data_IF_166749347751
#
_entry.id   IF_166749347751
#
_cell.length_a   1.000
_cell.length_b   1.000
_cell.length_c   1.000
_cell.angle_alpha   90.00
_cell.angle_beta   90.00
_cell.angle_gamma   90.00
#
_symmetry.space_group_name_H-M   'P 1'
#
loop_
_entity.id
_entity.type
_entity.pdbx_description
1 polymer ?
#
# COMPACT_ATOMS: atom_id res chain seq x y z
N UNK A 1 9.27 14.23 -3.36
CA UNK A 1 7.50 13.69 -3.66
C UNK A 1 7.13 15.02 -3.72
N UNK A 2 6.00 14.40 -4.46
CA UNK A 2 5.19 15.88 -4.56
C UNK A 2 3.50 15.76 -4.34
N UNK A 3 2.18 15.73 -3.83
CA UNK A 3 0.72 15.90 -3.62
C UNK A 3 0.40 16.47 -4.34
N UNK A 4 -0.17 16.16 -5.37
CA UNK A 4 -1.77 16.53 -5.46
C UNK A 4 -3.05 16.73 -4.99
N UNK A 5 -3.73 17.57 -4.71
CA UNK A 5 -5.20 16.99 -3.89
C UNK A 5 -6.06 17.77 -4.38
N UNK A 6 -7.31 17.79 -4.75
CA UNK A 6 -8.28 18.64 -4.99
C UNK A 6 -9.81 17.91 -4.22
N UNK A 7 -10.82 18.52 -4.05
CA UNK A 7 -12.20 18.05 -3.48
C UNK A 7 -13.09 18.89 -4.05
N UNK A 8 -13.87 18.49 -5.25
CA UNK A 8 -15.04 18.34 -5.91
C UNK A 8 -16.35 18.49 -5.43
N UNK A 9 -17.06 19.65 -5.23
CA UNK A 9 -18.99 19.38 -5.35
C UNK A 9 -19.42 19.88 -6.46
N UNK A 10 -20.31 19.24 -6.94
CA UNK A 10 -21.33 19.55 -8.08
C UNK A 10 -21.76 20.77 -7.85
N UNK A 11 -22.61 21.18 -6.87
CA UNK A 11 -23.08 22.70 -6.37
C UNK A 11 -22.96 22.76 -4.86
N UNK A 12 -23.24 23.95 -4.28
CA UNK A 12 -23.59 24.34 -2.75
C UNK A 12 -24.40 23.19 -2.12
N UNK A 13 -24.21 21.91 -0.97
CA UNK A 13 -24.60 21.23 -0.49
C UNK A 13 -24.98 19.77 -0.98
N UNK A 14 -24.53 19.61 -2.80
CA UNK A 14 -24.35 18.27 -3.31
C UNK A 14 -23.93 17.54 -3.31
N UNK A 15 -23.89 16.22 -3.98
CA UNK A 15 -22.60 14.86 -4.01
C UNK A 15 -21.60 16.07 -4.13
N UNK A 16 -20.42 15.22 -3.65
CA UNK A 16 -18.94 15.80 -3.53
C UNK A 16 -18.22 14.05 -4.00
N UNK A 17 -16.67 14.87 -4.06
CA UNK A 17 -16.01 13.72 -4.84
C UNK A 17 -14.28 14.31 -4.14
N UNK A 18 -13.62 13.64 -3.80
CA UNK A 18 -12.16 13.89 -3.49
C UNK A 18 -11.27 13.26 -4.47
N UNK A 19 -10.11 13.96 -4.95
CA UNK A 19 -9.22 13.17 -5.36
C UNK A 19 -7.53 13.33 -5.33
N UNK A 20 -6.47 12.51 -5.97
CA UNK A 20 -5.19 13.34 -5.95
C UNK A 20 -4.53 12.40 -6.46
N UNK A 21 -3.15 12.93 -7.29
CA UNK A 21 -2.25 12.57 -7.28
C UNK A 21 -0.55 12.22 -6.77
N UNK A 22 -0.15 11.23 -6.33
CA UNK A 22 0.90 11.21 -6.11
C UNK A 22 2.13 10.62 -6.60
N UNK A 23 3.25 11.88 -6.67
CA UNK A 23 4.55 11.60 -7.58
C UNK A 23 5.92 11.88 -6.87
N UNK A 24 6.57 11.06 -7.15
CA UNK A 24 8.12 11.18 -7.10
C UNK A 24 8.63 12.14 -7.43
N UNK A 25 9.94 12.12 -7.03
CA UNK A 25 10.95 13.66 -7.16
C UNK A 25 11.39 13.57 -8.90
N UNK A 26 11.11 12.94 -9.67
CA UNK A 26 11.17 12.78 -11.07
C UNK A 26 9.77 13.11 -11.49
N UNK A 27 8.79 13.22 -11.12
CA UNK A 27 7.09 13.89 -11.83
C UNK A 27 6.66 12.73 -12.35
N UNK A 28 7.37 10.99 -11.90
CA UNK A 28 6.19 10.25 -12.12
C UNK A 28 5.45 9.85 -10.93
N UNK A 29 3.75 9.62 -11.63
CA UNK A 29 2.96 9.42 -10.82
C UNK A 29 3.18 7.80 -9.96
N UNK A 30 3.01 7.59 -8.71
CA UNK A 30 3.42 6.64 -8.06
C UNK A 30 1.89 5.81 -7.25
N UNK A 31 1.14 6.53 -7.18
CA UNK A 31 0.14 6.22 -7.04
C UNK A 31 -1.09 7.52 -7.12
N UNK A 32 -2.39 6.57 -6.98
CA UNK A 32 -3.74 8.07 -7.14
C UNK A 32 -4.94 7.66 -6.22
N UNK A 33 -5.58 8.49 -6.06
CA UNK A 33 -7.34 8.08 -5.50
C UNK A 33 -7.94 9.06 -6.16
N UNK A 34 -8.96 8.52 -5.96
CA UNK A 34 -10.88 8.84 -6.12
C UNK A 34 -11.63 8.83 -5.01
N UNK A 35 -12.28 9.35 -4.48
CA UNK A 35 -13.26 8.87 -3.65
C UNK A 35 -14.54 9.13 -3.75
N UNK A 36 -15.66 9.13 -3.35
CA UNK A 36 -16.88 9.26 -2.98
C UNK A 36 -17.21 10.03 -1.78
N UNK A 37 -17.51 11.54 -1.50
CA UNK A 37 -17.57 11.78 -0.20
C UNK A 37 -19.11 12.15 0.21
N UNK A 38 -20.02 11.68 -0.45
CA UNK A 38 -21.31 11.81 -0.42
C UNK A 38 -21.68 13.51 -0.11
N UNK A 39 -22.69 13.76 0.55
CA UNK A 39 -23.12 15.02 0.45
C UNK A 39 -22.17 15.97 1.41
N UNK A 40 -21.44 17.13 1.10
CA UNK A 40 -20.57 17.69 1.46
C UNK A 40 -20.66 18.92 0.99
N UNK A 41 -19.93 20.13 2.25
CA UNK A 41 -19.17 21.41 1.66
C UNK A 41 -18.24 20.93 0.25
N UNK A 42 -17.79 22.07 -0.25
CA UNK A 42 -16.50 22.51 -0.93
C UNK A 42 -15.08 22.80 -0.20
N UNK A 43 -15.07 23.07 1.35
CA UNK A 43 -14.84 23.46 1.73
C UNK A 43 -14.02 21.83 2.59
N UNK A 44 -15.42 21.33 2.86
CA UNK A 44 -15.16 19.78 3.71
C UNK A 44 -14.45 18.86 2.29
N UNK A 45 -14.71 18.98 1.21
CA UNK A 45 -14.59 17.69 0.31
C UNK A 45 -12.61 18.09 0.06
N UNK A 46 -12.14 19.37 0.07
CA UNK A 46 -11.24 19.86 -0.40
C UNK A 46 -10.14 19.47 1.22
N UNK A 47 -10.45 19.19 2.54
CA UNK A 47 -9.95 19.48 3.62
C UNK A 47 -9.99 17.37 3.50
N UNK A 48 -10.78 17.01 3.42
CA UNK A 48 -10.92 15.30 3.46
C UNK A 48 -9.73 14.85 2.12
N UNK A 49 -9.86 15.49 1.25
CA UNK A 49 -9.04 15.41 0.07
C UNK A 49 -7.44 15.35 0.25
N UNK A 50 -7.32 16.95 1.35
CA UNK A 50 -5.73 16.99 1.66
C UNK A 50 -5.21 16.01 2.28
N UNK A 51 -6.17 15.94 3.83
CA UNK A 51 -6.25 14.69 5.06
C UNK A 51 -5.54 13.49 4.29
N UNK A 52 -6.65 12.95 2.99
CA UNK A 52 -6.21 11.80 2.67
C UNK A 52 -5.40 11.61 1.36
N UNK A 53 -4.90 12.70 0.80
CA UNK A 53 -3.54 12.47 0.19
C UNK A 53 -2.22 12.28 0.99
N UNK A 54 -2.44 13.28 1.79
CA UNK A 54 -1.30 13.33 3.54
C UNK A 54 -0.97 11.44 3.65
N UNK A 55 -2.03 11.14 4.10
CA UNK A 55 -2.17 9.64 4.75
C UNK A 55 -1.47 8.62 3.63
N UNK A 56 -2.29 9.17 2.36
CA UNK A 56 -1.56 7.69 1.11
C UNK A 56 -0.06 8.25 0.62
N UNK A 57 0.28 9.66 0.75
CA UNK A 57 1.77 10.01 1.13
C UNK A 57 2.75 9.69 1.51
N UNK A 58 2.42 9.54 3.06
CA UNK A 58 3.27 8.61 4.16
C UNK A 58 3.00 7.00 3.76
N UNK A 59 2.40 6.86 3.28
CA UNK A 59 2.27 4.69 2.48
C UNK A 59 3.16 4.55 1.54
N UNK A 60 3.00 6.02 0.56
CA UNK A 60 3.73 5.67 -0.87
C UNK A 60 5.30 6.10 -0.28
N UNK A 61 5.63 6.99 0.62
CA UNK A 61 6.95 7.50 0.62
C UNK A 61 7.16 5.66 1.76
N UNK A 62 6.87 5.23 2.56
CA UNK A 62 7.02 3.83 3.20
C UNK A 62 7.49 2.79 2.42
N UNK A 63 6.71 2.54 1.40
CA UNK A 63 6.76 1.73 -0.02
C UNK A 63 7.73 1.52 -0.91
N UNK A 64 8.63 2.64 -0.99
CA UNK A 64 9.22 3.89 -1.92
C UNK A 64 10.71 3.48 -1.05
N UNK A 65 10.95 3.76 0.40
CA UNK A 65 11.85 3.42 0.92
C UNK A 65 12.51 2.25 0.97
N UNK A 66 11.34 1.79 1.15
CA UNK A 66 11.34 -0.55 1.17
C UNK A 66 11.78 -1.03 0.11
N UNK A 67 11.78 -0.19 -1.39
CA UNK A 67 11.90 -0.81 -2.68
C UNK A 67 13.79 0.07 -2.44
N UNK A 68 13.97 0.87 -1.87
CA UNK A 68 15.49 1.65 -2.25
C UNK A 68 16.48 1.62 -0.77
N UNK A 69 15.85 0.91 -0.16
CA UNK A 69 17.01 0.12 0.19
C UNK A 69 17.99 -0.77 -0.29
N UNK A 70 19.07 -0.39 -0.98
CA UNK A 70 19.97 -1.77 -1.50
C UNK A 70 19.56 -2.49 -0.14
N UNK A 71 19.94 -3.98 -1.07
CA UNK A 71 20.05 -5.40 -0.06
C UNK A 71 21.31 -5.10 0.71
N UNK A 72 21.86 -4.01 2.01
CA UNK A 72 23.09 -3.94 2.57
C UNK A 72 22.69 -4.70 4.36
N UNK A 73 22.28 -6.26 3.54
CA UNK A 73 22.35 -7.22 5.35
C UNK A 73 22.36 -8.34 4.00
N UNK A 74 23.42 -9.27 3.37
CA UNK A 74 23.01 -10.45 3.27
C UNK A 74 23.28 -11.02 4.64
N UNK A 75 22.57 -11.06 5.69
CA UNK A 75 22.47 -11.70 6.66
C UNK A 75 22.08 -12.90 5.69
N UNK A 76 22.84 -13.96 6.08
CA UNK A 76 22.48 -15.17 5.68
C UNK A 76 21.37 -15.72 5.79
N UNK A 77 20.42 -16.72 4.85
CA UNK A 77 19.31 -17.03 5.32
C UNK A 77 18.84 -17.98 6.57
N UNK A 78 17.81 -17.72 7.23
CA UNK A 78 17.71 -18.72 8.67
C UNK A 78 17.53 -19.68 8.18
N UNK A 79 18.24 -20.39 8.90
CA UNK A 79 18.80 -22.28 8.58
C UNK A 79 17.16 -22.68 8.44
N UNK A 80 17.71 -23.38 7.06
CA UNK A 80 16.08 -23.90 7.11
C UNK A 80 16.22 -25.08 7.67
N UNK A 81 15.44 -24.92 8.64
CA UNK A 81 14.79 -26.56 9.66
C UNK A 81 14.88 -27.60 8.26
N UNK A 82 15.28 -28.17 8.35
CA UNK A 82 15.62 -29.50 7.85
C UNK A 82 15.09 -30.76 8.66
N UNK A 83 13.91 -31.37 8.68
CA UNK A 83 13.43 -32.65 9.60
C UNK A 83 14.29 -33.25 8.89
N UNK A 84 14.70 -33.98 9.99
CA UNK A 84 15.82 -35.31 9.63
C UNK A 84 15.05 -36.80 9.31
N UNK A 85 15.53 -37.10 7.51
CA UNK A 85 15.31 -38.36 7.13
C UNK A 85 16.26 -39.01 7.86
N UNK A 86 15.63 -39.64 9.46
CA UNK A 86 15.67 -40.86 9.76
C UNK A 86 15.52 -42.24 9.35
N UNK A 87 16.49 -42.57 7.92
CA UNK A 87 16.23 -44.42 8.05
C UNK A 87 15.33 -45.30 8.05
N UNK A 88 14.55 -45.66 7.13
CA UNK A 88 13.95 -46.94 7.15
C UNK A 88 13.70 -48.37 8.12
N UNK A 89 12.62 -48.33 7.88
CA UNK A 89 12.07 -49.96 9.01
C UNK A 89 11.22 -50.55 7.74
N UNK A 90 11.21 -51.75 7.09
CA UNK A 90 10.30 -52.48 6.26
C UNK A 90 9.49 -53.14 7.22
N UNK A 91 8.20 -53.16 6.76
CA UNK A 91 6.78 -54.12 7.14
C UNK A 91 6.09 -54.02 6.67
N UNK A 92 5.52 -54.49 5.66
CA UNK A 92 4.46 -55.43 5.12
C UNK A 92 3.79 -55.78 6.01
N UNK A 93 1.94 -55.82 6.56
CA UNK A 93 1.54 -56.45 6.40
C UNK A 93 0.62 -56.15 6.12
N UNK A 94 -0.52 -57.45 4.99
CA UNK A 94 -1.73 -57.51 4.33
C UNK A 94 -2.64 -58.00 5.72
N UNK A 95 -4.11 -57.68 5.11
CA UNK A 95 -5.41 -58.44 5.26
C UNK A 95 -5.65 -58.10 7.10
N UNK A 96 -6.35 -57.38 7.63
CA UNK A 96 -7.82 -58.29 7.75
C UNK A 96 -9.08 -57.16 7.58
#
# INVERSE_FOLDING_TARGET
MSINTDGSVKQPGSLAAAGGLIRDWTGRCVDAFVENLGICTITRAEIKAAIRGRWLGGKAIAKCTFKWIPPLLSISSPPKFRPSTGTSIWSNNSRD
#
